data_IF_486261286469
#
_entry.id   IF_486261286469
#
_cell.length_a   1.000
_cell.length_b   1.000
_cell.length_c   1.000
_cell.angle_alpha   90.00
_cell.angle_beta   90.00
_cell.angle_gamma   90.00
#
_symmetry.space_group_name_H-M   'P 1'
#
loop_
_entity.id
_entity.type
_entity.pdbx_description
1 polymer ?
#
# COMPACT_ATOMS: atom_id res chain seq x y z
N UNK A 1 -11.63 12.73 9.96
CA UNK A 1 -11.62 13.92 9.02
C UNK A 1 -10.31 14.74 8.93
N UNK A 2 -9.66 14.13 9.08
CA UNK A 2 -8.48 14.61 8.18
C UNK A 2 -8.08 14.56 6.54
N UNK A 3 -8.79 13.75 6.69
CA UNK A 3 -8.92 12.73 4.83
C UNK A 3 -9.32 13.82 4.27
N UNK A 4 -10.54 14.58 4.36
CA UNK A 4 -11.09 15.48 3.21
C UNK A 4 -10.28 16.86 3.22
N UNK A 5 -9.38 17.38 4.36
CA UNK A 5 -8.19 18.11 3.90
C UNK A 5 -7.30 17.85 2.75
N UNK A 6 -6.69 17.02 3.25
CA UNK A 6 -5.63 16.15 2.36
C UNK A 6 -6.22 16.22 0.85
N UNK A 7 -7.49 15.92 0.35
CA UNK A 7 -7.96 15.78 -0.88
C UNK A 7 -7.83 16.87 -1.32
N UNK A 8 -8.10 18.17 -1.05
CA UNK A 8 -8.19 19.37 -1.14
C UNK A 8 -6.96 19.49 -1.75
N UNK A 9 -5.74 19.98 -0.51
CA UNK A 9 -4.61 19.73 -0.69
C UNK A 9 -3.53 19.55 -1.93
N UNK A 10 -4.25 18.23 -2.30
CA UNK A 10 -3.50 17.71 -4.06
C UNK A 10 -3.58 18.35 -4.96
N UNK A 11 -4.92 19.63 -4.76
CA UNK A 11 -5.28 20.29 -5.97
C UNK A 11 -4.31 21.70 -5.93
N UNK A 12 -3.86 21.82 -4.68
CA UNK A 12 -3.26 23.40 -4.71
C UNK A 12 -1.18 23.31 -4.36
N UNK A 13 -0.79 22.47 -4.62
CA UNK A 13 0.19 22.03 -3.02
C UNK A 13 1.17 23.35 -2.73
N UNK A 14 1.26 24.48 -3.32
CA UNK A 14 1.38 25.86 -2.97
C UNK A 14 0.81 26.76 -1.79
N UNK A 15 -0.42 25.80 -1.29
CA UNK A 15 -0.64 26.69 -0.24
C UNK A 15 -0.42 25.53 1.05
N UNK A 16 0.36 24.55 1.36
CA UNK A 16 0.63 23.64 2.46
C UNK A 16 1.33 24.49 3.12
N UNK A 17 2.01 24.84 2.79
CA UNK A 17 2.79 25.65 3.99
C UNK A 17 2.40 26.65 4.68
N UNK A 18 1.27 27.08 4.50
CA UNK A 18 0.68 28.52 5.49
C UNK A 18 -0.45 27.86 5.54
N UNK A 19 -1.30 26.23 6.02
CA UNK A 19 -2.06 25.95 5.93
C UNK A 19 -2.64 25.81 7.49
N UNK A 20 -3.80 26.36 7.89
CA UNK A 20 -4.29 26.35 9.48
C UNK A 20 -4.36 24.85 9.55
N UNK A 21 -4.88 24.19 8.84
CA UNK A 21 -4.84 22.72 8.93
C UNK A 21 -3.73 22.13 9.65
N UNK A 22 -2.45 22.09 8.72
CA UNK A 22 -1.60 21.63 9.08
C UNK A 22 -0.67 22.39 10.40
N UNK A 23 -0.72 24.06 11.16
CA UNK A 23 -0.62 24.21 12.16
C UNK A 23 -1.39 23.48 13.20
N UNK A 24 -3.03 23.06 12.73
CA UNK A 24 -4.00 22.49 14.10
C UNK A 24 -3.50 20.95 13.90
N UNK A 25 -2.68 20.23 13.45
CA UNK A 25 -2.47 18.82 12.83
C UNK A 25 -0.77 18.74 13.88
N UNK A 26 -0.39 19.82 13.49
CA UNK A 26 0.53 19.70 14.94
C UNK A 26 0.67 20.07 15.96
N UNK A 27 -0.33 20.50 16.44
CA UNK A 27 -0.89 20.94 17.87
C UNK A 27 -1.92 19.95 18.19
N UNK A 28 -2.31 18.80 17.25
CA UNK A 28 -3.08 17.62 17.71
C UNK A 28 -1.85 16.43 17.26
N UNK A 29 -0.74 16.64 17.42
CA UNK A 29 0.49 15.61 17.82
C UNK A 29 0.18 14.39 16.27
N UNK A 30 -0.84 14.92 15.18
CA UNK A 30 -1.21 14.08 14.40
C UNK A 30 0.34 14.05 12.90
N UNK A 31 0.88 15.05 13.19
CA UNK A 31 1.91 15.68 12.21
C UNK A 31 3.33 15.56 12.99
N UNK A 32 3.72 14.72 13.19
CA UNK A 32 5.00 14.57 13.88
C UNK A 32 5.81 14.90 13.32
N UNK A 33 7.70 14.84 13.81
CA UNK A 33 8.58 15.46 13.24
C UNK A 33 9.23 14.47 11.91
N UNK A 34 9.04 13.34 11.74
CA UNK A 34 9.29 12.04 11.09
C UNK A 34 8.92 12.74 9.84
N UNK A 35 7.32 13.13 9.88
CA UNK A 35 6.97 13.73 9.04
C UNK A 35 6.66 15.05 8.28
N UNK A 36 7.34 15.95 9.24
CA UNK A 36 8.73 17.21 8.66
C UNK A 36 10.13 17.08 8.26
N UNK A 37 11.05 15.98 8.71
CA UNK A 37 11.65 15.54 8.17
C UNK A 37 11.64 14.84 6.79
N UNK A 38 10.53 14.14 6.40
CA UNK A 38 10.57 13.61 5.20
C UNK A 38 10.03 15.11 4.12
N UNK A 39 9.50 15.96 4.55
CA UNK A 39 9.10 16.79 4.01
C UNK A 39 9.96 17.89 3.02
N UNK A 40 10.96 18.07 4.45
CA UNK A 40 12.64 18.90 4.42
C UNK A 40 13.11 18.24 3.10
N UNK A 41 13.12 16.44 3.38
CA UNK A 41 14.27 15.93 2.72
C UNK A 41 13.60 15.50 1.04
N UNK A 42 12.46 15.85 1.10
CA UNK A 42 11.45 15.91 -0.47
C UNK A 42 11.64 16.98 -0.77
N UNK A 43 11.42 17.94 -0.29
CA UNK A 43 11.32 19.65 -0.73
C UNK A 43 12.85 20.00 -1.49
N UNK A 44 13.64 19.38 -0.66
CA UNK A 44 15.30 19.61 -1.06
C UNK A 44 15.89 18.89 -1.95
N UNK A 45 14.97 17.25 -2.55
CA UNK A 45 15.56 16.49 -3.88
C UNK A 45 14.69 17.21 -4.74
N UNK A 46 13.78 16.80 -4.91
CA UNK A 46 12.46 17.05 -5.79
C UNK A 46 11.54 18.69 -6.37
N UNK A 47 12.18 19.29 -5.22
CA UNK A 47 11.76 21.28 -5.45
C UNK A 47 10.39 20.83 -4.25
N UNK A 48 10.25 22.14 -3.96
CA UNK A 48 9.06 22.71 -3.58
C UNK A 48 7.42 21.63 -3.68
N UNK A 49 7.21 22.13 -5.13
CA UNK A 49 6.13 21.26 -5.77
C UNK A 49 5.95 19.86 -5.33
N UNK A 50 6.77 19.10 -5.95
CA UNK A 50 6.59 17.85 -5.71
C UNK A 50 7.28 17.36 -4.80
N UNK A 51 7.89 17.69 -3.84
CA UNK A 51 8.84 17.23 -2.37
C UNK A 51 7.02 17.92 -1.64
N UNK A 52 6.20 18.33 -1.78
CA UNK A 52 4.81 18.56 -0.74
C UNK A 52 3.83 17.41 -1.49
N UNK A 53 3.83 17.39 -3.02
CA UNK A 53 2.91 16.38 -3.65
C UNK A 53 3.14 14.97 -2.62
N UNK A 54 4.23 14.78 -2.74
CA UNK A 54 5.42 13.53 -2.36
C UNK A 54 4.91 12.84 -0.84
N UNK A 55 4.64 14.87 -0.04
CA UNK A 55 4.17 14.36 1.78
C UNK A 55 2.86 14.29 1.72
N UNK A 56 1.75 14.80 0.37
CA UNK A 56 0.51 14.37 0.48
C UNK A 56 0.01 13.36 0.14
N UNK A 57 0.74 12.69 -0.75
CA UNK A 57 0.54 11.01 -1.12
C UNK A 57 0.73 10.50 0.00
N UNK A 58 2.16 10.76 0.96
CA UNK A 58 2.19 9.42 2.37
C UNK A 58 1.53 10.36 3.39
N UNK A 59 0.95 11.09 3.17
CA UNK A 59 -0.39 11.60 4.56
C UNK A 59 -1.48 10.76 4.13
N UNK A 60 -1.81 10.39 2.82
CA UNK A 60 -2.95 9.72 2.13
C UNK A 60 -2.80 8.14 2.79
N UNK A 61 -1.31 7.53 2.57
CA UNK A 61 -1.35 6.05 3.11
C UNK A 61 -1.96 5.77 4.45
N UNK A 62 -2.26 6.95 5.24
CA UNK A 62 -2.50 6.52 6.95
C UNK A 62 -3.94 6.03 6.69
N UNK A 63 -4.60 6.37 5.37
CA UNK A 63 -6.40 5.65 5.07
C UNK A 63 -6.31 3.78 5.30
N UNK A 64 -5.35 3.72 4.97
CA UNK A 64 -5.47 2.15 4.33
C UNK A 64 -4.04 1.27 5.43
N UNK A 65 -3.54 2.19 5.90
CA UNK A 65 -2.60 1.76 6.71
C UNK A 65 -2.41 2.35 8.02
N UNK A 66 -2.10 1.55 9.15
CA UNK A 66 -1.66 2.16 10.53
C UNK A 66 -0.63 3.10 10.84
N UNK A 67 -0.99 4.38 11.51
CA UNK A 67 -0.29 5.19 11.47
C UNK A 67 1.61 4.60 11.63
N UNK A 68 1.67 4.14 12.77
CA UNK A 68 2.88 3.73 13.15
C UNK A 68 3.82 2.99 12.21
N UNK A 69 2.53 2.24 11.60
CA UNK A 69 3.51 1.58 10.59
C UNK A 69 3.96 2.30 9.24
N UNK A 70 3.32 3.38 8.56
CA UNK A 70 3.75 4.60 8.21
C UNK A 70 4.63 5.39 8.64
N UNK A 71 4.74 5.66 9.93
CA UNK A 71 5.80 6.39 10.51
C UNK A 71 7.16 5.03 10.76
N UNK A 72 6.86 3.65 10.41
CA UNK A 72 8.14 3.34 10.66
C UNK A 72 8.62 3.05 9.23
N UNK A 73 7.94 3.03 8.05
CA UNK A 73 8.01 3.20 6.73
C UNK A 73 8.80 4.59 6.68
N UNK A 74 8.22 5.42 6.78
CA UNK A 74 9.47 6.86 6.97
C UNK A 74 10.85 7.16 7.39
N UNK A 75 10.85 6.38 8.83
CA UNK A 75 12.02 6.55 9.44
C UNK A 75 12.90 5.87 8.89
N UNK A 76 12.76 4.94 8.22
CA UNK A 76 13.36 3.65 7.60
C UNK A 76 14.20 4.02 6.19
N UNK A 77 13.31 4.65 5.71
CA UNK A 77 13.44 5.79 3.76
C UNK A 77 14.30 6.48 4.28
N UNK A 78 13.99 7.59 5.02
CA UNK A 78 15.20 8.49 5.58
C UNK A 78 16.16 7.98 5.56
N UNK A 79 16.41 6.59 6.81
CA UNK A 79 17.74 6.51 7.08
C UNK A 79 19.10 6.18 5.71
N UNK A 80 17.46 5.40 4.92
CA UNK A 80 18.17 4.95 3.45
C UNK A 80 18.44 6.23 2.43
N UNK A 81 17.92 7.58 3.08
CA UNK A 81 17.59 8.84 2.20
C UNK A 81 17.24 8.43 0.53
N UNK A 82 15.84 7.81 1.27
CA UNK A 82 15.17 7.32 -0.12
C UNK A 82 13.87 8.37 0.15
N UNK A 83 13.32 9.37 -0.96
CA UNK A 83 11.78 9.84 -0.57
C UNK A 83 10.78 9.48 -1.39
N UNK A 84 10.97 8.34 -2.03
CA UNK A 84 10.22 7.97 -2.99
C UNK A 84 8.74 7.23 -2.36
N UNK A 85 7.83 7.61 -2.69
CA UNK A 85 6.04 7.24 -1.86
C UNK A 85 5.79 5.54 -2.26
N UNK A 86 6.82 5.24 -3.27
CA UNK A 86 6.51 3.79 -3.39
C UNK A 86 7.26 3.02 -2.11
N UNK A 87 8.73 3.27 -2.09
CA UNK A 87 9.76 2.61 -1.22
C UNK A 87 8.98 2.84 0.03
N UNK A 88 8.96 4.29 0.36
CA UNK A 88 8.01 4.44 2.09
C UNK A 88 6.45 3.40 2.33
N UNK A 89 5.41 3.21 0.60
CA UNK A 89 4.18 2.35 0.62
C UNK A 89 4.65 0.43 1.14
N UNK A 90 5.56 0.27 0.92
CA UNK A 90 6.87 -0.85 0.98
C UNK A 90 6.98 -1.12 2.01
N UNK A 91 7.76 0.05 2.84
CA UNK A 91 8.47 -0.60 3.84
C UNK A 91 7.50 -0.31 5.10
N UNK A 92 6.36 0.36 4.77
CA UNK A 92 5.34 0.48 5.80
C UNK A 92 4.22 -0.65 5.82
N UNK A 93 4.13 -1.99 4.38
CA UNK A 93 3.54 -2.72 4.18
C UNK A 93 4.22 -4.21 5.18
N UNK A 94 5.16 -3.59 4.86
CA UNK A 94 6.59 -4.77 5.57
C UNK A 94 6.48 -4.72 7.30
N UNK A 95 5.90 -3.56 7.28
CA UNK A 95 6.11 -3.12 8.98
C UNK A 95 4.73 -3.74 9.42
N UNK A 96 3.70 -3.41 8.61
CA UNK A 96 2.46 -3.87 8.87
C UNK A 96 2.31 -5.38 9.08
N UNK A 97 3.09 -6.17 8.10
CA UNK A 97 2.98 -7.84 8.12
C UNK A 97 3.88 -8.18 9.17
N UNK A 98 5.26 -7.03 10.08
CA UNK A 98 5.71 -7.66 10.22
C UNK A 98 5.34 -7.90 12.29
N UNK A 99 4.35 -6.93 12.71
CA UNK A 99 3.36 -6.62 13.03
C UNK A 99 1.85 -7.74 12.97
N UNK A 100 1.88 -8.65 12.34
CA UNK A 100 0.69 -9.85 11.78
C UNK A 100 -0.34 -8.66 11.83
N UNK A 101 -0.37 -7.53 11.37
CA UNK A 101 -1.68 -6.73 10.91
C UNK A 101 -1.51 -6.87 9.31
N UNK A 102 -2.21 -7.89 8.49
CA UNK A 102 -2.45 -8.22 7.19
C UNK A 102 -3.07 -6.84 6.72
N UNK A 103 -2.87 -5.54 6.00
CA UNK A 103 -3.89 -4.64 5.11
C UNK A 103 -4.99 -5.55 5.41
N UNK A 104 -6.11 -5.06 5.60
CA UNK A 104 -7.17 -5.56 5.40
C UNK A 104 -7.67 -5.64 4.01
N UNK A 105 -6.93 -6.65 3.28
CA UNK A 105 -8.20 -6.88 2.31
C UNK A 105 -9.23 -7.42 2.67
N UNK A 106 -10.50 -6.72 2.19
CA UNK A 106 -11.32 -7.82 2.36
C UNK A 106 -11.85 -8.61 1.34
N UNK A 107 -11.19 -10.32 1.63
CA UNK A 107 -11.66 -10.95 1.02
C UNK A 107 -12.32 -11.54 1.83
N UNK A 108 -13.74 -11.60 2.04
CA UNK A 108 -14.15 -12.70 2.55
C UNK A 108 -14.15 -14.49 2.38
N UNK A 109 -12.50 -14.57 2.36
CA UNK A 109 -12.16 -15.77 1.95
C UNK A 109 -11.49 -16.29 3.17
N UNK A 110 -11.99 -17.25 4.26
CA UNK A 110 -11.66 -17.52 5.31
C UNK A 110 -10.16 -17.87 5.07
N UNK A 111 -8.72 -17.08 5.89
CA UNK A 111 -7.80 -17.49 5.01
C UNK A 111 -7.99 -18.96 5.81
N UNK A 112 -7.03 -19.80 4.82
CA UNK A 112 -6.68 -21.39 5.28
C UNK A 112 -5.44 -21.07 6.43
N UNK A 113 -6.07 -21.55 7.20
CA UNK A 113 -5.33 -22.38 8.54
C UNK A 113 -3.80 -22.25 8.60
N UNK A 114 -3.07 -21.36 9.48
CA UNK A 114 -1.22 -21.15 9.05
C UNK A 114 -0.76 -22.46 8.60
N UNK A 115 -0.54 -22.87 7.23
CA UNK A 115 0.34 -24.22 7.36
C UNK A 115 1.40 -23.46 8.13
N UNK A 116 1.72 -24.27 8.68
CA UNK A 116 3.28 -24.35 9.64
C UNK A 116 4.12 -23.77 8.51
N UNK A 117 4.75 -22.43 8.81
CA UNK A 117 5.92 -21.84 7.47
C UNK A 117 6.61 -23.25 7.30
N UNK A 118 6.02 -24.02 6.09
CA UNK A 118 6.89 -24.68 5.28
C UNK A 118 7.55 -24.00 4.21
N UNK A 119 8.83 -23.42 4.71
CA UNK A 119 10.27 -22.82 4.40
C UNK A 119 9.82 -21.64 3.81
N UNK A 120 10.81 -20.78 3.17
CA UNK A 120 10.04 -19.49 2.41
C UNK A 120 9.46 -20.32 0.85
N UNK A 121 8.62 -19.25 0.10
CA UNK A 121 8.53 -19.90 -1.02
C UNK A 121 9.70 -20.48 -1.54
N UNK A 122 9.79 -21.44 -1.89
CA UNK A 122 10.90 -21.55 -2.95
C UNK A 122 11.10 -20.93 -4.03
N UNK A 123 11.77 -19.62 -4.62
CA UNK A 123 11.69 -19.39 -5.46
C UNK A 123 12.61 -20.14 -6.37
N UNK A 124 11.70 -20.88 -7.53
CA UNK A 124 11.93 -21.93 -8.43
C UNK A 124 12.73 -21.00 -9.40
N UNK A 125 14.21 -20.92 -9.42
CA UNK A 125 15.20 -20.48 -10.90
C UNK A 125 14.21 -20.52 -12.05
N UNK A 126 13.84 -19.41 -12.68
CA UNK A 126 13.18 -19.30 -14.03
C UNK A 126 13.79 -20.34 -14.96
N UNK A 127 14.98 -20.77 -14.99
CA UNK A 127 15.33 -22.14 -16.15
C UNK A 127 14.54 -23.19 -15.32
N UNK A 128 14.76 -23.70 -14.11
CA UNK A 128 13.99 -24.34 -13.71
C UNK A 128 12.53 -24.80 -13.88
N UNK A 129 11.84 -23.78 -13.72
CA UNK A 129 10.11 -23.51 -13.98
C UNK A 129 9.54 -23.68 -15.14
N UNK A 130 10.91 -23.13 -16.47
CA UNK A 130 10.44 -23.34 -17.90
C UNK A 130 11.04 -24.99 -18.11
N UNK A 131 11.84 -25.68 -17.67
CA UNK A 131 12.24 -27.14 -17.75
C UNK A 131 11.26 -27.80 -17.45
N UNK A 132 10.72 -27.18 -16.03
CA UNK A 132 8.95 -28.08 -15.96
C UNK A 132 7.61 -28.06 -16.75
N UNK A 133 7.99 -26.71 -17.63
CA UNK A 133 7.14 -26.56 -18.56
C UNK A 133 6.76 -27.28 -19.78
N UNK A 134 8.13 -27.84 -19.96
CA UNK A 134 8.49 -28.55 -21.02
C UNK A 134 7.86 -29.66 -21.08
N UNK A 135 7.15 -30.17 -19.64
CA UNK A 135 6.95 -31.53 -19.40
C UNK A 135 5.48 -31.25 -19.08
N UNK A 136 5.08 -30.40 -19.18
CA UNK A 136 3.84 -30.13 -18.98
C UNK A 136 2.53 -30.90 -19.53
N UNK A 137 1.82 -31.89 -19.08
CA UNK A 137 0.72 -33.11 -19.67
C UNK A 137 -0.30 -32.88 -18.91
N UNK A 138 -0.70 -31.51 -18.18
CA UNK A 138 -2.17 -31.60 -17.43
C UNK A 138 -3.09 -31.07 -19.10
N UNK A 139 -4.30 -31.43 -18.71
CA UNK A 139 -5.46 -31.43 -19.91
C UNK A 139 -5.30 -30.20 -19.98
N UNK A 140 -5.83 -30.07 -21.65
CA UNK A 140 -5.69 -28.09 -21.57
C UNK A 140 -7.63 -27.78 -20.66
N UNK A 141 -7.30 -26.08 -20.40
CA UNK A 141 -8.30 -25.60 -19.61
C UNK A 141 -9.41 -25.44 -20.23
N UNK A 142 -10.80 -26.09 -19.88
CA UNK A 142 -12.10 -25.84 -20.49
C UNK A 142 -12.39 -24.51 -20.51
N UNK A 143 -12.26 -23.74 -21.80
CA UNK A 143 -12.64 -22.27 -22.02
C UNK A 143 -14.24 -21.71 -21.49
N UNK A 144 -14.72 -22.76 -21.63
CA UNK A 144 -16.39 -22.56 -21.04
C UNK A 144 -16.45 -22.08 -19.51
N UNK A 145 -15.33 -22.61 -18.74
CA UNK A 145 -15.14 -21.86 -17.12
C UNK A 145 -14.79 -20.52 -17.01
N UNK A 146 -14.44 -20.01 -18.35
CA UNK A 146 -13.46 -18.79 -17.90
C UNK A 146 -14.59 -17.85 -18.71
N UNK A 147 -15.55 -18.36 -20.00
CA UNK A 147 -16.58 -17.39 -19.99
C UNK A 147 -17.37 -17.12 -18.68
N UNK A 148 -17.36 -17.51 -17.91
CA UNK A 148 -18.38 -16.88 -17.08
C UNK A 148 -18.04 -15.97 -16.31
N UNK A 149 -16.46 -16.33 -16.16
CA UNK A 149 -16.17 -14.86 -15.40
C UNK A 149 -16.50 -13.57 -16.77
N UNK A 150 -16.13 -13.47 -17.67
CA UNK A 150 -16.68 -12.01 -18.64
C UNK A 150 -18.26 -11.87 -18.46
N UNK A 151 -19.04 -13.20 -17.83
CA UNK A 151 -20.19 -12.78 -17.54
C UNK A 151 -20.85 -12.68 -16.67
N UNK A 152 -19.97 -12.84 -15.74
CA UNK A 152 -20.45 -12.59 -14.40
C UNK A 152 -20.36 -10.93 -14.12
N UNK A 153 -22.04 -10.50 -13.67
CA UNK A 153 -22.30 -9.21 -13.96
C UNK A 153 -22.83 -8.59 -11.99
N UNK A 154 -22.18 -7.80 -11.99
CA UNK A 154 -22.25 -7.15 -10.74
C UNK A 154 -23.36 -7.54 -9.74
N UNK A 155 -24.66 -8.06 -10.68
CA UNK A 155 -25.91 -8.61 -9.78
C UNK A 155 -25.58 -10.10 -9.10
N UNK A 156 -25.47 -11.33 -9.73
CA UNK A 156 -24.30 -12.30 -9.05
C UNK A 156 -23.83 -12.42 -8.04
N UNK A 157 -22.58 -11.28 -7.86
CA UNK A 157 -22.16 -11.05 -6.35
C UNK A 157 -22.89 -11.04 -5.18
N UNK A 158 -24.24 -10.32 -5.59
CA UNK A 158 -25.37 -10.03 -4.31
C UNK A 158 -26.26 -11.08 -3.93
N UNK A 159 -26.63 -12.16 -4.51
CA UNK A 159 -27.05 -13.25 -4.79
C UNK A 159 -26.15 -14.55 -3.26
N UNK A 160 -25.05 -14.75 -3.77
CA UNK A 160 -24.23 -15.64 -3.19
C UNK A 160 -23.75 -15.42 -1.93
N UNK A 161 -24.05 -13.99 -1.29
CA UNK A 161 -23.71 -13.79 0.17
C UNK A 161 -25.11 -13.66 1.11
N UNK A 162 -26.07 -14.91 0.64
CA UNK A 162 -27.37 -14.82 1.62
C UNK A 162 -27.86 -16.41 1.35
N UNK A 163 -26.87 -16.89 1.82
CA UNK A 163 -27.51 -18.62 2.73
C UNK A 163 -26.81 -18.95 3.39
#
# INVERSE_FOLDING_TARGET
MLDHYLEVLLTKPGALAGSEALDQARRQGVFTGVHEALWAQATGRLGETEGTKTLVQVLLLHRHLHGEDVLAGISRCLQSGTVSIDAISLEARKSAEAHSRSPTVTSDLEPPAPAAQAGQPAVTSLDEHRRALLHDTRPRPRLENWDQLLHRTRKDARKEGSR
#
